data_IF_101309182763
#
_entry.id   IF_101309182763
#
_cell.length_a   1.000
_cell.length_b   1.000
_cell.length_c   1.000
_cell.angle_alpha   90.00
_cell.angle_beta   90.00
_cell.angle_gamma   90.00
#
_symmetry.space_group_name_H-M   'P 1'
#
loop_
_entity.id
_entity.type
_entity.pdbx_description
1 polymer ?
#
# COMPACT_ATOMS: atom_id res chain seq x y z
N UNK A 1 -23.25 35.40 -36.74
CA UNK A 1 -23.18 36.45 -38.11
C UNK A 1 -21.75 37.37 -37.45
N UNK A 2 -20.17 36.43 -37.77
CA UNK A 2 -19.39 37.19 -38.01
C UNK A 2 -19.46 38.89 -38.29
N UNK A 3 -18.33 39.74 -38.72
CA UNK A 3 -17.47 39.65 -38.28
C UNK A 3 -17.14 41.46 -38.03
N UNK A 4 -16.06 42.19 -37.08
CA UNK A 4 -14.79 42.43 -38.08
C UNK A 4 -14.00 43.61 -36.94
N UNK A 5 -12.67 43.37 -37.28
CA UNK A 5 -11.77 43.97 -36.25
C UNK A 5 -10.95 45.12 -36.52
N UNK A 6 -10.56 45.79 -35.84
CA UNK A 6 -9.82 46.59 -36.25
C UNK A 6 -8.26 47.08 -35.22
N UNK A 7 -7.17 47.24 -35.07
CA UNK A 7 -5.79 46.95 -34.73
C UNK A 7 -5.22 48.19 -34.64
N UNK A 8 -4.09 48.34 -34.03
CA UNK A 8 -2.90 49.65 -33.56
C UNK A 8 -3.15 50.71 -32.25
N UNK A 9 -2.13 50.11 -31.59
CA UNK A 9 -0.76 50.62 -31.16
C UNK A 9 -0.22 51.77 -30.80
N UNK A 10 0.50 51.70 -29.29
CA UNK A 10 2.06 52.47 -29.01
C UNK A 10 1.82 51.96 -27.40
N UNK A 11 2.87 51.86 -27.61
CA UNK A 11 4.66 51.39 -27.63
C UNK A 11 4.70 52.99 -26.74
N UNK A 12 5.65 53.18 -25.53
CA UNK A 12 6.50 51.69 -25.02
C UNK A 12 6.85 52.35 -23.75
N UNK A 13 8.21 51.81 -22.92
CA UNK A 13 9.77 52.12 -22.19
C UNK A 13 8.84 52.57 -20.82
N UNK A 14 9.64 52.19 -20.12
CA UNK A 14 10.78 50.89 -19.57
C UNK A 14 10.23 49.81 -18.44
N UNK A 15 10.90 48.26 -18.35
CA UNK A 15 12.25 47.94 -18.70
C UNK A 15 13.03 48.23 -17.35
N UNK A 16 13.83 47.19 -16.94
CA UNK A 16 14.17 45.58 -17.14
C UNK A 16 14.87 44.65 -16.02
N UNK A 17 14.66 43.66 -16.13
CA UNK A 17 15.71 42.53 -15.33
C UNK A 17 14.56 41.12 -15.57
N UNK A 18 15.28 40.08 -16.79
CA UNK A 18 16.56 40.03 -17.75
C UNK A 18 16.16 38.61 -17.35
N UNK A 19 15.71 37.96 -18.24
CA UNK A 19 15.95 36.14 -18.49
C UNK A 19 17.48 36.00 -19.00
N UNK A 20 17.95 35.16 -18.21
CA UNK A 20 19.24 34.35 -19.11
C UNK A 20 19.13 33.35 -19.99
N UNK A 21 19.02 33.34 -21.33
CA UNK A 21 19.13 32.61 -22.40
C UNK A 21 20.14 31.04 -21.66
N UNK A 22 19.87 30.15 -21.80
CA UNK A 22 20.85 28.61 -21.33
C UNK A 22 19.75 27.69 -20.77
N UNK A 23 18.66 27.35 -21.51
CA UNK A 23 18.27 25.68 -21.14
C UNK A 23 19.49 24.58 -20.57
N UNK A 24 19.24 24.12 -20.05
CA UNK A 24 20.42 22.83 -20.05
C UNK A 24 19.26 21.42 -20.48
N UNK A 25 20.37 20.49 -21.03
CA UNK A 25 19.38 19.34 -21.58
C UNK A 25 18.94 18.35 -20.25
N UNK A 26 17.78 18.02 -20.95
CA UNK A 26 16.70 17.18 -19.68
C UNK A 26 18.16 16.47 -19.33
N UNK A 27 18.40 16.25 -18.13
CA UNK A 27 19.03 15.30 -17.60
C UNK A 27 18.40 14.48 -16.57
N UNK A 28 17.62 13.03 -16.99
CA UNK A 28 17.64 12.11 -16.24
C UNK A 28 16.41 12.43 -14.85
N UNK A 29 15.35 11.90 -14.62
CA UNK A 29 14.93 11.49 -13.80
C UNK A 29 15.56 10.47 -12.43
N UNK A 30 16.30 11.22 -11.79
CA UNK A 30 16.95 10.37 -10.31
C UNK A 30 17.25 11.61 -9.20
N UNK A 31 17.26 12.59 -9.37
CA UNK A 31 17.15 13.44 -7.87
C UNK A 31 16.39 14.92 -8.57
N UNK A 32 15.57 14.67 -7.39
CA UNK A 32 15.16 15.66 -7.53
C UNK A 32 13.60 15.17 -6.06
N UNK A 33 14.20 15.19 -4.64
CA UNK A 33 12.83 15.22 -3.53
C UNK A 33 12.48 16.42 -3.65
N UNK A 34 11.00 16.68 -3.72
CA UNK A 34 10.32 17.77 -3.30
C UNK A 34 10.56 18.02 -1.80
N UNK A 35 10.28 19.08 -0.88
CA UNK A 35 11.09 19.62 0.28
C UNK A 35 9.81 18.91 1.08
N UNK A 36 9.40 18.42 1.31
CA UNK A 36 9.11 18.02 3.05
C UNK A 36 8.80 18.83 3.83
N UNK A 37 7.27 19.18 4.08
CA UNK A 37 6.80 20.10 4.83
C UNK A 37 6.94 19.64 6.57
N UNK A 38 7.34 20.16 7.46
CA UNK A 38 7.67 19.76 8.43
C UNK A 38 6.46 19.56 9.28
N UNK A 39 6.15 18.11 10.00
CA UNK A 39 5.31 17.62 10.82
C UNK A 39 5.35 18.44 11.73
N UNK A 40 4.28 18.74 12.99
CA UNK A 40 4.31 19.73 13.77
C UNK A 40 4.37 18.83 15.08
N UNK A 41 5.15 17.28 15.40
CA UNK A 41 6.02 17.09 16.08
C UNK A 41 6.20 15.92 16.02
N UNK A 42 7.56 16.26 15.48
CA UNK A 42 8.64 14.60 15.26
C UNK A 42 9.06 14.18 16.52
N UNK A 43 8.44 12.86 16.80
CA UNK A 43 9.04 11.86 17.85
C UNK A 43 10.63 12.89 18.79
N UNK A 44 10.29 13.08 20.37
CA UNK A 44 11.13 13.88 20.30
C UNK A 44 13.04 12.59 20.56
N UNK A 45 12.25 11.58 20.45
CA UNK A 45 13.39 10.56 20.67
C UNK A 45 13.88 9.61 19.13
N UNK A 46 14.98 9.18 18.77
CA UNK A 46 15.51 8.66 17.81
C UNK A 46 14.72 7.48 17.77
N UNK A 47 14.04 6.98 16.16
CA UNK A 47 13.73 5.48 16.23
C UNK A 47 13.96 4.72 14.76
N UNK A 48 14.13 3.92 14.41
CA UNK A 48 14.91 3.08 13.49
C UNK A 48 13.53 2.37 13.21
N UNK A 49 13.67 2.34 11.79
CA UNK A 49 12.66 1.69 11.50
C UNK A 49 13.18 1.00 9.91
N UNK A 50 12.59 -0.35 9.54
CA UNK A 50 13.24 -1.00 8.37
C UNK A 50 12.23 -1.89 7.03
N UNK A 51 12.30 -1.49 5.76
CA UNK A 51 11.26 -1.95 5.37
C UNK A 51 11.74 -2.32 3.84
N UNK A 52 11.21 -3.52 3.04
CA UNK A 52 10.48 -4.07 3.84
C UNK A 52 10.95 -5.31 4.57
N UNK A 53 9.82 -5.42 5.73
CA UNK A 53 9.99 -6.35 6.65
C UNK A 53 8.65 -7.27 6.44
N UNK A 54 8.97 -8.81 5.80
CA UNK A 54 9.45 -9.13 5.71
C UNK A 54 10.31 -8.70 4.28
N UNK A 55 11.55 -9.07 4.17
CA UNK A 55 12.34 -8.94 2.88
C UNK A 55 11.96 -10.16 1.91
N UNK A 56 11.15 -10.67 0.87
CA UNK A 56 11.01 -11.61 0.54
C UNK A 56 11.22 -11.71 -0.95
N UNK A 57 12.45 -12.59 -1.51
CA UNK A 57 12.52 -12.59 -2.94
C UNK A 57 12.25 -13.29 -3.77
N UNK A 58 10.96 -14.06 -3.22
CA UNK A 58 10.14 -15.10 -3.77
C UNK A 58 11.05 -16.08 -4.65
N UNK A 59 10.79 -16.92 -6.15
CA UNK A 59 11.49 -17.73 -6.82
C UNK A 59 12.38 -17.06 -7.79
N UNK A 60 14.03 -17.43 -7.17
CA UNK A 60 14.96 -16.21 -8.35
C UNK A 60 16.03 -17.57 -9.18
N UNK A 61 16.35 -16.98 -9.91
CA UNK A 61 17.29 -17.80 -10.96
C UNK A 61 18.40 -18.69 -9.92
N UNK A 62 18.37 -19.74 -10.02
CA UNK A 62 20.01 -20.11 -8.79
C UNK A 62 21.25 -19.73 -9.87
N UNK A 63 22.22 -20.25 -8.95
CA UNK A 63 23.48 -19.84 -9.30
C UNK A 63 23.61 -18.21 -10.16
N UNK A 64 23.29 -17.40 -9.83
CA UNK A 64 23.50 -16.24 -10.09
C UNK A 64 23.11 -15.39 -8.93
N UNK A 65 23.43 -14.05 -8.93
CA UNK A 65 23.33 -12.84 -8.05
C UNK A 65 21.86 -12.11 -8.55
N UNK A 66 21.05 -11.64 -7.04
CA UNK A 66 19.88 -11.10 -7.32
C UNK A 66 19.94 -10.15 -6.14
N UNK A 67 19.32 -8.76 -6.38
CA UNK A 67 19.71 -7.40 -5.37
C UNK A 67 18.00 -7.26 -5.17
N UNK A 68 17.79 -6.84 -3.81
CA UNK A 68 16.73 -6.33 -3.82
C UNK A 68 17.04 -5.28 -2.72
N UNK A 69 16.44 -3.75 -2.05
CA UNK A 69 16.65 -3.14 -1.44
C UNK A 69 16.15 -2.88 -0.17
N UNK A 70 16.59 -2.95 1.11
CA UNK A 70 16.07 -2.84 2.08
C UNK A 70 16.45 -1.67 2.97
N UNK A 71 15.44 -0.52 3.48
CA UNK A 71 15.55 0.80 3.66
C UNK A 71 15.61 0.97 5.39
N UNK A 72 16.55 1.45 5.62
CA UNK A 72 17.09 1.91 6.95
C UNK A 72 16.20 3.30 7.15
N UNK A 73 15.78 3.59 8.01
CA UNK A 73 14.71 5.09 8.52
C UNK A 73 14.95 5.50 9.98
N UNK A 74 15.34 6.46 10.33
CA UNK A 74 14.92 7.41 11.42
C UNK A 74 13.98 7.90 11.37
N UNK A 75 12.82 7.85 12.23
CA UNK A 75 11.39 7.97 12.06
C UNK A 75 10.87 8.72 13.08
N UNK A 76 12.53 9.05 14.04
CA UNK A 76 12.83 10.22 15.30
C UNK A 76 12.88 11.77 15.01
N UNK A 77 12.20 12.27 15.66
CA UNK A 77 12.78 13.82 15.73
C UNK A 77 14.09 13.88 15.87
N UNK A 78 15.14 13.05 16.94
CA UNK A 78 16.28 13.35 17.39
C UNK A 78 17.13 12.04 15.96
N UNK A 79 18.53 12.70 16.15
CA UNK A 79 20.26 11.71 15.60
C UNK A 79 19.98 10.02 15.95
N UNK A 80 19.59 9.26 15.03
CA UNK A 80 20.19 7.89 15.59
C UNK A 80 20.88 7.55 14.79
N UNK A 81 21.61 6.57 15.54
CA UNK A 81 22.91 5.80 15.30
C UNK A 81 22.70 4.15 15.05
N UNK A 82 22.76 3.82 14.06
CA UNK A 82 23.03 2.36 13.74
C UNK A 82 24.46 1.58 13.98
N UNK A 83 24.27 1.23 14.91
CA UNK A 83 25.69 0.32 15.09
C UNK A 83 25.87 -0.93 14.81
N UNK A 84 25.14 -1.53 14.16
CA UNK A 84 25.73 -2.80 13.74
C UNK A 84 24.75 -3.71 12.88
N UNK A 85 24.74 -4.81 12.38
CA UNK A 85 23.97 -5.62 11.66
C UNK A 85 24.28 -7.11 12.13
N UNK A 86 23.46 -7.82 12.53
CA UNK A 86 23.42 -8.90 12.90
C UNK A 86 22.77 -10.50 11.76
N UNK A 87 23.73 -10.95 10.96
CA UNK A 87 22.47 -12.17 10.42
C UNK A 87 23.13 -13.51 11.17
N UNK A 88 21.88 -13.70 10.99
CA UNK A 88 21.65 -15.92 11.41
C UNK A 88 20.75 -16.19 10.33
N UNK A 89 21.27 -17.29 10.47
CA UNK A 89 20.73 -18.57 9.09
C UNK A 89 21.15 -18.54 8.40
N UNK A 90 20.50 -18.87 7.17
CA UNK A 90 21.50 -19.11 5.59
C UNK A 90 22.03 -17.67 5.44
N UNK A 91 23.46 -18.57 5.20
CA UNK A 91 24.37 -17.35 4.68
C UNK A 91 24.47 -17.00 2.94
N UNK A 92 23.98 -17.67 2.28
CA UNK A 92 23.80 -17.05 0.86
C UNK A 92 23.26 -15.82 0.88
N UNK A 93 22.52 -14.94 1.51
CA UNK A 93 22.44 -13.75 1.73
C UNK A 93 23.83 -12.65 2.26
N UNK A 94 23.74 -11.83 1.34
CA UNK A 94 24.93 -10.42 2.01
C UNK A 94 24.41 -9.13 1.31
N UNK A 95 24.81 -9.04 2.53
CA UNK A 95 24.05 -7.54 2.90
C UNK A 95 25.40 -6.61 2.63
N UNK A 96 25.63 -6.00 1.81
CA UNK A 96 26.49 -4.76 1.44
C UNK A 96 26.47 -3.34 2.26
N UNK A 97 27.11 -3.90 3.69
CA UNK A 97 26.94 -2.98 4.71
C UNK A 97 28.34 -2.82 5.11
N UNK A 98 28.93 -1.49 6.11
CA UNK A 98 29.59 -1.05 6.60
C UNK A 98 29.09 0.08 8.01
N UNK A 99 28.10 -0.41 9.18
CA UNK A 99 28.00 0.74 10.33
C UNK A 99 29.17 1.11 10.80
N UNK A 100 29.27 2.10 11.54
CA UNK A 100 28.31 2.89 12.30
C UNK A 100 27.99 3.62 11.07
N UNK A 101 26.59 3.90 11.01
CA UNK A 101 25.77 4.88 10.35
C UNK A 101 24.98 5.89 11.06
N UNK A 102 24.93 7.16 11.00
CA UNK A 102 24.11 8.11 11.73
C UNK A 102 22.92 8.43 10.87
N UNK A 103 22.02 8.40 11.33
CA UNK A 103 20.45 8.83 10.23
C UNK A 103 20.23 9.88 10.94
N UNK A 104 20.13 11.51 10.21
CA UNK A 104 19.34 12.81 10.89
C UNK A 104 18.22 12.46 11.11
N UNK A 105 17.20 12.99 11.96
CA UNK A 105 15.94 13.24 11.50
C UNK A 105 15.29 12.85 10.14
N UNK A 106 14.38 11.76 10.04
CA UNK A 106 13.48 12.07 9.05
C UNK A 106 14.63 11.30 7.53
N UNK A 107 15.61 10.78 8.20
CA UNK A 107 16.65 10.09 7.19
C UNK A 107 16.62 8.74 7.14
N UNK A 108 16.61 8.58 5.95
CA UNK A 108 16.68 7.21 5.38
C UNK A 108 17.98 6.76 4.29
N UNK A 109 18.61 5.18 4.80
CA UNK A 109 19.41 4.70 4.35
C UNK A 109 18.96 3.51 3.36
N UNK A 110 19.36 3.68 1.84
CA UNK A 110 18.97 1.95 1.31
C UNK A 110 20.12 1.04 1.69
N UNK A 111 20.02 -0.32 2.10
CA UNK A 111 21.09 -0.72 2.02
C UNK A 111 20.42 -2.19 1.21
N UNK A 112 21.78 -2.39 0.34
CA UNK A 112 21.30 -3.47 -0.81
C UNK A 112 21.54 -4.77 -0.45
N UNK A 113 20.40 -6.02 -0.34
CA UNK A 113 20.43 -7.11 0.02
C UNK A 113 20.73 -8.09 -0.93
N UNK A 114 22.06 -8.77 -1.02
CA UNK A 114 22.10 -9.64 -2.37
C UNK A 114 21.70 -11.41 -1.75
N UNK A 115 21.98 -12.13 -3.26
CA UNK A 115 21.41 -13.60 -2.55
C UNK A 115 21.99 -14.17 -3.53
N UNK A 116 22.70 -15.50 -3.27
CA UNK A 116 23.01 -16.13 -4.29
C UNK A 116 22.59 -17.48 -4.40
N UNK A 117 21.43 -18.09 -4.80
CA UNK A 117 20.20 -19.04 -4.36
C UNK A 117 20.76 -20.09 -5.53
N UNK A 118 20.76 -21.47 -4.64
CA UNK A 118 20.70 -22.98 -5.04
C UNK A 118 19.53 -23.37 -5.86
N UNK A 119 19.97 -24.18 -6.60
CA UNK A 119 18.84 -24.69 -7.35
C UNK A 119 17.90 -25.79 -6.48
N UNK A 120 16.73 -25.49 -6.36
CA UNK A 120 15.58 -26.75 -5.19
C UNK A 120 15.70 -26.50 -4.41
N UNK A 121 16.48 -24.99 -3.76
CA UNK A 121 16.44 -24.94 -2.02
C UNK A 121 15.65 -23.81 -1.78
N UNK A 122 15.17 -23.93 -0.61
CA UNK A 122 14.64 -22.96 -0.25
C UNK A 122 15.75 -21.83 0.79
N UNK A 123 15.91 -20.68 1.09
CA UNK A 123 16.74 -19.76 1.70
C UNK A 123 16.33 -18.74 2.77
N UNK A 124 16.57 -19.11 4.01
CA UNK A 124 15.78 -17.99 5.46
C UNK A 124 17.16 -17.86 6.06
N UNK A 125 16.69 -16.47 6.17
CA UNK A 125 17.81 -15.85 7.23
C UNK A 125 17.05 -14.88 8.17
N UNK A 126 17.57 -14.01 9.11
CA UNK A 126 16.94 -13.19 9.64
C UNK A 126 18.22 -12.38 9.97
N UNK A 127 17.60 -10.75 9.76
CA UNK A 127 18.79 -9.68 9.52
C UNK A 127 18.28 -9.38 10.97
N UNK A 128 19.35 -8.60 11.94
CA UNK A 128 18.97 -7.93 13.09
C UNK A 128 19.96 -6.42 12.62
N UNK A 129 18.92 -5.34 13.07
CA UNK A 129 19.53 -3.83 12.30
C UNK A 129 19.87 -3.37 14.14
N UNK A 130 20.78 -3.22 14.87
CA UNK A 130 20.72 -2.21 15.91
C UNK A 130 21.28 -0.99 15.80
N UNK A 131 20.64 -0.76 16.85
CA UNK A 131 20.70 0.90 16.86
C UNK A 131 20.90 1.76 18.13
N UNK A 132 20.71 2.82 18.76
CA UNK A 132 20.77 3.84 19.87
C UNK A 132 19.39 3.85 20.06
N UNK A 133 18.47 3.46 19.68
CA UNK A 133 17.06 3.89 19.57
C UNK A 133 16.33 2.08 19.61
N UNK A 134 16.34 1.36 18.82
CA UNK A 134 15.51 0.28 18.78
C UNK A 134 16.55 -0.79 17.86
N UNK A 135 16.35 -2.09 18.17
CA UNK A 135 16.25 -2.95 17.51
C UNK A 135 15.47 -3.54 16.74
N UNK A 136 15.91 -3.96 15.35
CA UNK A 136 14.81 -4.60 13.83
C UNK A 136 15.11 -5.76 13.58
N UNK A 137 14.14 -6.61 13.69
CA UNK A 137 14.67 -7.75 13.41
C UNK A 137 13.51 -8.33 11.89
N UNK A 138 14.53 -8.41 10.70
CA UNK A 138 14.07 -8.35 9.62
C UNK A 138 14.58 -9.59 9.07
N UNK A 139 12.76 -10.37 8.50
CA UNK A 139 13.06 -12.11 8.23
C UNK A 139 13.53 -11.96 6.33
N UNK A 140 15.09 -12.36 6.11
CA UNK A 140 15.15 -12.99 4.49
C UNK A 140 14.62 -14.25 3.47
N UNK A 141 13.82 -14.08 2.62
CA UNK A 141 13.51 -15.02 2.00
C UNK A 141 13.78 -15.32 0.66
N UNK A 142 14.26 -16.63 0.11
CA UNK A 142 14.00 -16.85 -1.00
C UNK A 142 13.96 -18.24 -1.58
N UNK A 143 13.19 -18.60 -2.93
CA UNK A 143 13.36 -20.46 -3.26
C UNK A 143 14.43 -19.85 -4.84
N UNK A 144 15.43 -20.93 -4.63
CA UNK A 144 16.51 -20.90 -5.57
C UNK A 144 15.26 -21.71 -6.77
N UNK A 145 15.23 -21.72 -8.09
CA UNK A 145 14.73 -22.27 -8.81
C UNK A 145 16.30 -22.62 -10.16
N UNK A 146 16.09 -23.48 -11.03
CA UNK A 146 16.85 -23.67 -12.19
C UNK A 146 16.79 -22.41 -13.02
N UNK A 147 17.60 -21.72 -13.53
CA UNK A 147 17.30 -20.90 -14.42
C UNK A 147 17.07 -21.40 -15.99
N UNK A 148 16.26 -20.76 -16.61
CA UNK A 148 15.62 -21.25 -17.34
C UNK A 148 14.33 -22.44 -18.01
N UNK A 149 14.36 -22.90 -16.23
CA UNK A 149 13.08 -23.68 -15.75
C UNK A 149 11.47 -22.65 -15.96
N UNK A 150 10.71 -23.28 -17.46
CA UNK A 150 9.51 -22.75 -17.14
C UNK A 150 8.83 -23.08 -16.30
N UNK A 151 8.23 -22.26 -15.62
CA UNK A 151 7.18 -22.48 -14.54
C UNK A 151 5.80 -21.83 -15.57
N UNK A 152 4.69 -22.78 -15.22
CA UNK A 152 3.34 -22.01 -15.73
C UNK A 152 2.69 -21.45 -14.39
N UNK A 153 2.50 -20.55 -14.38
CA UNK A 153 1.72 -19.51 -13.79
C UNK A 153 0.27 -19.21 -13.76
N UNK A 154 -0.72 -19.90 -12.76
CA UNK A 154 -1.88 -19.67 -12.75
C UNK A 154 -1.92 -18.93 -11.73
N UNK A 155 -3.25 -17.89 -12.18
CA UNK A 155 -3.74 -17.17 -10.92
C UNK A 155 -5.11 -17.22 -11.25
N UNK A 156 -5.36 -16.73 -10.10
CA UNK A 156 -6.92 -16.89 -10.31
C UNK A 156 -8.28 -15.70 -8.94
N UNK A 157 -8.58 -14.86 -9.94
CA UNK A 157 -9.62 -14.02 -9.22
C UNK A 157 -10.74 -14.41 -9.33
N UNK A 158 -11.94 -14.33 -8.29
CA UNK A 158 -13.45 -14.47 -8.60
C UNK A 158 -14.03 -13.40 -8.69
N UNK A 159 -15.07 -12.53 -9.52
CA UNK A 159 -15.84 -11.72 -9.16
C UNK A 159 -16.48 -11.58 -8.11
N UNK A 160 -16.57 -10.53 -7.26
CA UNK A 160 -17.08 -9.91 -6.66
C UNK A 160 -18.45 -10.19 -6.45
N UNK A 161 -19.21 -10.90 -5.71
CA UNK A 161 -20.71 -11.37 -5.72
C UNK A 161 -21.60 -9.51 -4.98
N UNK A 162 -22.81 -9.49 -5.70
CA UNK A 162 -23.41 -7.99 -4.29
C UNK A 162 -23.81 -8.40 -3.00
N UNK A 163 -23.47 -7.94 -2.13
CA UNK A 163 -23.59 -8.05 -1.08
C UNK A 163 -22.39 -9.03 -0.80
N UNK A 164 -21.18 -9.08 -0.51
CA UNK A 164 -20.17 -10.14 -0.38
C UNK A 164 -19.39 -8.79 0.10
N UNK A 165 -18.77 -8.63 1.08
CA UNK A 165 -18.11 -7.93 1.38
C UNK A 165 -16.92 -7.27 2.65
N UNK A 166 -15.64 -6.65 2.44
CA UNK A 166 -14.74 -7.34 3.68
C UNK A 166 -13.98 -5.85 3.73
N UNK A 167 -13.97 -5.39 4.45
CA UNK A 167 -13.30 -3.77 4.83
C UNK A 167 -12.22 -3.67 6.06
N UNK A 168 -11.05 -3.43 5.42
CA UNK A 168 -9.69 -3.10 6.39
C UNK A 168 -9.88 -1.85 6.95
N UNK A 169 -9.98 -1.68 8.28
CA UNK A 169 -9.80 -0.28 8.77
C UNK A 169 -8.36 -0.41 9.35
N UNK A 170 -7.56 1.00 8.90
CA UNK A 170 -6.61 1.24 9.68
C UNK A 170 -6.74 2.72 10.01
N UNK A 171 -6.07 2.97 11.24
CA UNK A 171 -6.12 4.23 11.79
C UNK A 171 -4.34 4.27 12.45
N UNK A 172 -4.21 5.51 12.30
CA UNK A 172 -3.09 6.22 12.65
C UNK A 172 -2.99 6.74 14.07
N UNK A 173 -1.98 5.92 14.70
CA UNK A 173 -1.53 5.61 16.00
C UNK A 173 -0.77 6.90 16.71
N UNK A 174 -0.22 7.57 15.63
CA UNK A 174 0.65 8.89 16.24
C UNK A 174 0.25 9.36 17.00
N UNK A 175 0.81 10.31 17.88
CA UNK A 175 0.74 10.86 19.00
C UNK A 175 -0.24 12.31 18.82
N UNK A 176 -0.55 12.60 17.86
CA UNK A 176 -1.36 13.53 17.69
C UNK A 176 -2.94 12.85 17.32
N UNK A 177 -3.30 11.83 17.42
CA UNK A 177 -4.88 11.42 16.92
C UNK A 177 -4.98 10.65 18.39
N UNK A 178 -4.57 11.25 19.59
CA UNK A 178 -5.17 10.16 20.99
C UNK A 178 -6.52 10.62 21.36
N UNK A 179 -7.54 11.89 21.22
CA UNK A 179 -8.62 12.23 20.81
C UNK A 179 -9.34 11.88 19.68
N UNK A 180 -8.80 11.84 18.69
CA UNK A 180 -9.38 11.42 17.41
C UNK A 180 -9.85 10.06 17.32
N UNK A 181 -9.02 9.12 17.96
CA UNK A 181 -8.82 7.56 18.16
C UNK A 181 -11.02 7.79 18.94
N UNK A 182 -10.96 8.45 19.97
CA UNK A 182 -12.34 8.32 20.48
C UNK A 182 -13.44 8.76 19.69
N UNK A 183 -13.14 9.50 18.54
CA UNK A 183 -13.94 10.39 17.41
C UNK A 183 -14.32 9.36 16.94
N UNK A 184 -13.20 8.21 16.49
CA UNK A 184 -13.56 7.32 15.33
C UNK A 184 -14.17 6.21 15.89
N UNK A 185 -14.15 6.33 17.28
CA UNK A 185 -14.67 4.71 18.02
C UNK A 185 -16.53 5.73 17.89
N UNK A 186 -16.64 6.65 18.35
CA UNK A 186 -17.95 7.04 18.28
C UNK A 186 -18.80 6.87 17.03
N UNK A 187 -17.56 7.33 15.96
CA UNK A 187 -18.48 7.17 14.71
C UNK A 187 -18.89 5.86 13.59
N UNK A 188 -18.01 4.82 14.41
CA UNK A 188 -17.88 3.31 14.03
C UNK A 188 -19.17 2.85 14.09
N UNK A 189 -20.49 3.21 14.87
CA UNK A 189 -21.67 2.21 14.83
C UNK A 189 -22.16 2.76 13.34
N UNK A 190 -21.86 4.37 12.93
CA UNK A 190 -22.55 4.07 11.39
C UNK A 190 -22.41 3.65 10.41
N UNK A 191 -20.99 3.42 10.91
CA UNK A 191 -20.20 2.17 9.34
C UNK A 191 -20.72 0.78 9.49
N UNK A 192 -20.98 0.40 10.61
CA UNK A 192 -21.76 -0.90 11.33
C UNK A 192 -23.20 -1.02 10.56
N UNK A 193 -23.64 -0.05 11.39
CA UNK A 193 -25.46 -0.13 11.04
C UNK A 193 -25.28 0.28 9.01
N UNK A 194 -24.71 1.06 8.78
CA UNK A 194 -24.49 1.20 7.08
C UNK A 194 -24.21 -0.15 6.35
N UNK A 195 -23.28 -1.01 6.89
CA UNK A 195 -23.12 -1.89 6.21
C UNK A 195 -24.34 -3.10 6.48
N UNK A 196 -24.40 -3.28 7.42
CA UNK A 196 -26.15 -4.10 7.97
C UNK A 196 -27.14 -3.93 7.65
N UNK A 197 -27.36 -2.39 7.26
CA UNK A 197 -28.77 -1.94 6.63
C UNK A 197 -28.50 -2.39 5.43
N UNK A 198 -27.43 -2.21 4.56
CA UNK A 198 -27.35 -3.07 3.38
C UNK A 198 -27.81 -4.02 2.65
N UNK A 199 -27.73 -5.56 3.75
CA UNK A 199 -28.11 -6.34 3.75
C UNK A 199 -26.65 -6.94 3.47
N UNK A 200 -25.68 -6.98 3.77
CA UNK A 200 -24.29 -7.59 2.87
C UNK A 200 -23.74 -8.08 4.13
N UNK A 201 -23.49 -9.49 3.63
CA UNK A 201 -22.61 -10.22 4.68
C UNK A 201 -21.45 -9.80 4.69
N UNK A 202 -20.60 -8.49 5.42
CA UNK A 202 -20.06 -7.96 5.66
C UNK A 202 -19.15 -7.97 6.82
N UNK A 203 -17.57 -8.44 6.66
CA UNK A 203 -16.67 -8.67 7.61
C UNK A 203 -15.73 -7.24 7.92
N UNK A 204 -15.54 -6.98 9.04
CA UNK A 204 -15.26 -5.50 9.55
C UNK A 204 -13.60 -6.34 9.99
N UNK A 205 -11.95 -5.96 9.57
CA UNK A 205 -10.86 -6.44 10.17
C UNK A 205 -10.43 -5.00 10.62
N UNK A 206 -9.46 -5.25 11.65
CA UNK A 206 -8.86 -3.58 12.41
C UNK A 206 -7.95 -3.77 12.59
N UNK A 207 -6.50 -3.50 11.84
CA UNK A 207 -4.95 -3.23 11.30
C UNK A 207 -4.52 -2.98 13.18
N UNK A 208 -3.72 -3.51 13.29
CA UNK A 208 -3.03 -3.49 14.55
C UNK A 208 -1.54 -3.27 14.58
N UNK A 209 -0.82 -3.48 13.32
CA UNK A 209 0.90 -3.48 13.83
C UNK A 209 1.13 -2.87 12.27
N UNK A 210 2.64 -2.55 12.60
CA UNK A 210 3.55 -2.42 10.57
C UNK A 210 3.47 -3.43 10.12
N UNK A 211 2.92 -4.61 10.53
CA UNK A 211 3.74 -6.04 9.10
C UNK A 211 2.28 -6.20 8.82
N UNK A 212 1.14 -5.01 8.74
CA UNK A 212 -0.59 -5.21 8.28
C UNK A 212 -1.28 -6.64 8.81
N UNK A 213 -1.12 -6.73 9.95
CA UNK A 213 -1.23 -8.07 10.33
C UNK A 213 -2.99 -6.80 11.42
N UNK A 214 -4.23 -7.71 11.13
CA UNK A 214 -5.50 -7.24 11.98
C UNK A 214 -5.13 -8.01 13.51
N UNK A 215 -6.13 -7.68 14.64
CA UNK A 215 -5.97 -7.80 15.65
C UNK A 215 -6.81 -8.95 16.30
N UNK A 216 -7.45 -9.55 15.45
CA UNK A 216 -8.42 -10.96 15.52
C UNK A 216 -8.99 -11.16 13.96
N UNK A 217 -9.92 -12.03 13.93
CA UNK A 217 -10.75 -12.61 12.67
C UNK A 217 -11.69 -11.47 12.81
N UNK A 218 -12.45 -11.09 11.70
CA UNK A 218 -13.41 -10.32 11.54
C UNK A 218 -14.74 -10.02 12.53
N UNK A 219 -14.80 -9.25 12.30
CA UNK A 219 -16.50 -8.62 12.80
C UNK A 219 -17.59 -8.96 11.98
N UNK A 220 -18.06 -9.40 12.24
CA UNK A 220 -19.32 -9.96 11.23
C UNK A 220 -20.76 -9.73 11.85
N UNK A 221 -21.91 -9.43 11.00
CA UNK A 221 -23.30 -9.14 11.26
C UNK A 221 -23.72 -10.31 12.03
N UNK A 222 -23.32 -10.97 12.27
CA UNK A 222 -23.76 -12.40 13.21
C UNK A 222 -23.54 -12.14 14.53
N UNK A 223 -22.31 -11.25 14.62
CA UNK A 223 -22.59 -10.60 16.03
C UNK A 223 -23.19 -10.03 16.56
N UNK A 224 -23.46 -9.63 18.32
CA UNK A 224 -24.10 -8.52 18.97
C UNK A 224 -23.35 -7.03 18.44
N UNK A 225 -23.82 -6.25 17.93
CA UNK A 225 -23.48 -4.86 18.08
C UNK A 225 -22.40 -4.64 18.77
N UNK A 226 -22.41 -4.21 20.27
CA UNK A 226 -22.16 -3.74 20.75
C UNK A 226 -20.98 -4.67 21.17
N UNK A 227 -20.69 -6.13 20.76
CA UNK A 227 -19.54 -7.31 21.04
C UNK A 227 -18.45 -6.33 20.35
N UNK A 228 -19.25 -5.80 18.63
CA UNK A 228 -17.93 -5.49 17.48
C UNK A 228 -17.59 -4.31 17.62
N UNK A 229 -18.53 -3.08 18.48
CA UNK A 229 -17.95 -2.15 18.54
C UNK A 229 -17.06 -2.26 19.70
N UNK A 230 -17.37 -3.31 20.77
CA UNK A 230 -15.77 -3.60 21.89
C UNK A 230 -14.69 -3.68 21.36
N UNK A 231 -14.81 -4.67 20.20
CA UNK A 231 -13.42 -5.57 20.00
C UNK A 231 -13.35 -4.52 18.91
N UNK A 232 -13.65 -3.27 18.06
CA UNK A 232 -13.32 -2.99 17.29
C UNK A 232 -12.02 -1.68 17.87
N UNK A 233 -12.76 -1.08 19.35
CA UNK A 233 -12.40 -0.12 20.22
C UNK A 233 -11.01 -0.52 21.17
N UNK A 234 -11.00 -1.52 20.99
CA UNK A 234 -10.05 -3.05 21.51
C UNK A 234 -9.10 -2.91 20.78
N UNK A 235 -9.14 -3.20 19.44
CA UNK A 235 -8.33 -3.49 18.67
C UNK A 235 -7.58 -1.92 17.81
N UNK A 236 -8.17 -0.77 17.76
CA UNK A 236 -7.94 0.50 17.79
C UNK A 236 -7.37 1.11 18.76
N UNK A 237 -7.41 0.46 20.16
CA UNK A 237 -6.74 0.91 21.26
C UNK A 237 -5.21 -0.03 21.44
N UNK A 238 -5.23 -1.12 20.63
CA UNK A 238 -4.04 -2.00 20.73
C UNK A 238 -3.16 -1.44 19.56
N UNK A 239 -3.63 -1.31 18.40
CA UNK A 239 -3.08 -1.12 17.09
C UNK A 239 -1.89 0.39 18.28
N UNK A 240 -0.57 -0.03 17.34
CA UNK A 240 0.67 0.87 17.89
C UNK A 240 1.37 -0.10 16.55
N UNK A 241 1.88 0.91 16.72
CA UNK A 241 3.35 0.80 15.17
C UNK A 241 4.23 1.75 15.08
N UNK A 242 5.27 1.72 14.66
CA UNK A 242 6.82 2.18 14.30
C UNK A 242 6.32 3.03 13.11
N UNK A 243 4.99 2.82 12.05
CA UNK A 243 4.74 3.20 10.91
C UNK A 243 3.40 3.86 11.15
N UNK A 244 3.11 4.39 11.98
CA UNK A 244 1.90 5.29 12.26
C UNK A 244 1.27 6.19 11.53
N UNK A 245 2.05 6.27 10.13
CA UNK A 245 1.27 7.55 9.45
C UNK A 245 1.58 6.50 7.61
N UNK A 246 2.24 5.15 7.64
CA UNK A 246 2.00 4.15 6.42
C UNK A 246 1.27 3.99 5.86
N UNK A 247 -0.11 4.09 6.14
CA UNK A 247 -1.70 3.29 6.14
C UNK A 247 -1.62 2.44 4.68
N UNK A 248 -1.09 2.97 3.19
CA UNK A 248 -0.96 2.69 2.44
C UNK A 248 -0.08 1.18 2.33
N UNK A 249 1.06 1.61 3.09
CA UNK A 249 1.84 -0.09 2.94
C UNK A 249 1.44 -1.03 4.16
N UNK A 250 0.65 -0.34 5.51
CA UNK A 250 -0.12 -1.18 5.84
C UNK A 250 -1.31 -2.14 5.24
N UNK A 251 -2.08 -1.58 4.22
CA UNK A 251 -3.23 -1.75 3.78
C UNK A 251 -2.37 -3.04 2.71
N UNK A 252 -1.42 -2.48 2.22
CA UNK A 252 -1.33 -3.79 0.90
C UNK A 252 -0.41 -4.67 1.15
N UNK A 253 0.30 -4.51 2.69
CA UNK A 253 0.83 -6.08 3.39
C UNK A 253 -0.61 -6.90 3.97
N UNK A 254 -1.81 -5.99 3.96
CA UNK A 254 -2.51 -6.44 5.08
C UNK A 254 -3.16 -7.67 3.83
N UNK A 255 -3.59 -7.15 2.46
CA UNK A 255 -3.10 -8.70 1.81
C UNK A 255 -2.36 -9.74 0.60
N UNK A 256 -1.39 -9.17 1.85
CA UNK A 256 0.09 -9.77 0.77
C UNK A 256 -0.13 -11.45 1.14
N UNK A 257 0.39 -12.05 -0.12
CA UNK A 257 0.14 -13.59 0.17
C UNK A 257 0.56 -14.24 1.48
N UNK A 258 1.21 -13.61 1.96
CA UNK A 258 2.31 -14.06 3.44
C UNK A 258 0.85 -13.98 4.77
N UNK A 259 0.41 -12.52 4.65
CA UNK A 259 -0.45 -12.34 5.44
C UNK A 259 -1.68 -12.99 5.08
N UNK A 260 -2.20 -13.13 4.04
CA UNK A 260 -3.73 -13.87 3.68
C UNK A 260 -3.21 -15.59 4.00
N UNK A 261 -2.13 -16.31 4.39
CA UNK A 261 -1.53 -17.30 4.79
C UNK A 261 -1.30 -17.16 6.17
N UNK A 262 -1.38 -16.36 6.83
CA UNK A 262 -1.07 -16.29 8.34
C UNK A 262 -1.85 -15.28 9.13
N UNK A 263 -1.59 -14.44 9.17
CA UNK A 263 -2.28 -13.53 10.18
C UNK A 263 -3.86 -12.88 10.27
N UNK A 264 -3.69 -12.56 8.93
CA UNK A 264 -4.68 -12.23 8.22
C UNK A 264 -5.86 -13.68 7.31
N UNK A 265 -5.20 -14.79 7.92
CA UNK A 265 -6.36 -15.54 7.26
C UNK A 265 -7.56 -15.77 7.04
N UNK A 266 -7.95 -15.86 5.89
CA UNK A 266 -9.59 -15.22 5.58
C UNK A 266 -10.07 -14.01 5.05
N UNK A 267 -9.12 -12.57 5.19
CA UNK A 267 -9.30 -11.44 4.89
C UNK A 267 -9.65 -11.35 3.29
N UNK A 268 -8.94 -11.98 2.53
CA UNK A 268 -9.82 -12.23 1.60
C UNK A 268 -10.47 -13.29 0.58
N UNK A 269 -11.43 -13.45 0.92
CA UNK A 269 -13.14 -14.69 0.16
C UNK A 269 -12.91 -14.20 -0.84
N UNK A 270 -13.36 -15.80 -1.34
CA UNK A 270 -13.84 -15.46 -2.73
C UNK A 270 -15.25 -14.70 -3.17
N UNK A 271 -15.61 -14.39 -4.10
CA UNK A 271 -16.73 -13.66 -3.98
C UNK A 271 -16.77 -12.70 -3.49
N UNK A 272 -16.27 -11.85 -2.50
CA UNK A 272 -16.19 -10.84 -1.56
C UNK A 272 -15.52 -9.73 -2.04
N UNK A 273 -15.47 -8.47 -2.47
CA UNK A 273 -14.44 -7.15 -2.73
C UNK A 273 -14.06 -6.81 -0.97
N UNK A 274 -12.86 -6.83 -1.51
CA UNK A 274 -11.97 -6.30 -0.14
C UNK A 274 -12.09 -4.81 -0.54
N UNK A 275 -12.28 -4.25 0.26
CA UNK A 275 -12.26 -2.43 0.93
C UNK A 275 -11.21 -1.93 1.74
N UNK A 276 -10.34 -1.06 1.13
CA UNK A 276 -9.59 -0.31 2.74
C UNK A 276 -10.19 1.13 3.42
N UNK A 277 -10.13 1.33 4.58
CA UNK A 277 -10.21 2.78 5.31
C UNK A 277 -9.30 3.03 5.83
N UNK A 278 -8.36 4.16 5.36
CA UNK A 278 -7.48 4.48 5.91
C UNK A 278 -7.61 5.74 6.76
N UNK A 279 -7.11 6.06 7.71
CA UNK A 279 -7.65 7.37 8.27
C UNK A 279 -5.72 8.20 9.20
N UNK A 280 -6.16 9.19 8.74
CA UNK A 280 -4.62 9.76 9.32
C UNK A 280 -4.64 11.32 8.90
N UNK A 281 -4.01 11.33 10.17
CA UNK A 281 -4.15 13.54 10.35
C UNK A 281 -3.14 14.10 9.05
N UNK A 282 -2.35 12.89 8.91
CA UNK A 282 -0.80 13.49 7.96
C UNK A 282 -0.67 12.79 6.59
N UNK A 283 -0.10 13.07 5.97
CA UNK A 283 0.32 11.95 4.49
C UNK A 283 0.43 11.15 4.59
N UNK A 284 0.65 10.05 3.67
CA UNK A 284 0.77 8.48 3.57
C UNK A 284 2.47 8.60 3.90
N UNK A 285 3.40 8.11 4.94
CA UNK A 285 4.45 8.03 4.82
C UNK A 285 4.80 6.60 4.73
N UNK A 286 4.43 6.13 3.87
CA UNK A 286 5.12 4.49 3.03
C UNK A 286 6.21 4.75 2.59
N UNK A 287 7.41 4.09 2.51
CA UNK A 287 8.59 4.21 1.66
C UNK A 287 8.90 5.04 0.07
N UNK A 288 9.35 5.67 0.16
CA UNK A 288 8.94 7.10 -1.38
C UNK A 288 9.68 5.92 -2.36
N UNK A 289 10.45 4.71 -2.20
CA UNK A 289 10.93 3.58 -3.20
C UNK A 289 9.33 2.84 -3.47
N UNK A 290 8.73 2.82 -2.73
CA UNK A 290 7.07 2.35 -2.89
C UNK A 290 5.80 3.40 -2.90
N UNK A 291 5.45 4.22 -3.92
CA UNK A 291 4.91 5.31 -3.90
C UNK A 291 3.62 4.64 -3.65
N UNK A 292 2.27 5.38 -2.89
CA UNK A 292 1.65 5.08 -3.34
C UNK A 292 0.72 4.50 -4.47
N UNK A 293 0.77 4.50 -5.58
CA UNK A 293 0.03 3.98 -6.95
C UNK A 293 0.95 2.17 -6.61
N UNK A 294 1.98 2.05 -6.32
CA UNK A 294 3.01 0.80 -6.31
C UNK A 294 2.12 -0.11 -4.94
N UNK A 295 1.82 0.46 -3.74
CA UNK A 295 1.04 0.46 -3.12
C UNK A 295 -0.61 -0.09 -3.33
N UNK A 296 -1.15 0.70 -3.75
CA UNK A 296 -2.31 0.25 -4.57
C UNK A 296 -2.33 -0.74 -5.76
N UNK A 297 -1.52 -0.87 -6.34
CA UNK A 297 -0.97 -1.82 -7.01
C UNK A 297 -0.94 -3.54 -6.59
N UNK A 298 -0.16 -3.71 -5.19
CA UNK A 298 -0.42 -4.36 -4.40
C UNK A 298 -2.11 -5.27 -4.14
N UNK A 299 -2.46 -4.15 -3.34
CA UNK A 299 -4.00 -4.35 -3.21
C UNK A 299 -4.76 -4.19 -3.97
N UNK A 300 -4.45 -3.83 -5.46
CA UNK A 300 -5.47 -4.39 -6.17
C UNK A 300 -5.18 -5.83 -7.08
N UNK A 301 -3.68 -6.03 -6.92
CA UNK A 301 -3.27 -7.73 -7.08
C UNK A 301 -4.26 -8.82 -6.37
N UNK A 302 -4.66 -8.62 -4.89
CA UNK A 302 -5.52 -9.24 -4.35
C UNK A 302 -6.91 -8.90 -4.05
N UNK A 303 -7.55 -7.39 -4.42
CA UNK A 303 -8.94 -6.95 -4.92
C UNK A 303 -9.24 -6.35 -5.99
N UNK A 304 -8.87 -6.66 -7.49
CA UNK A 304 -8.97 -6.28 -8.37
C UNK A 304 -10.02 -4.86 -8.38
N UNK A 305 -11.07 -4.96 -7.59
CA UNK A 305 -12.20 -4.16 -7.76
C UNK A 305 -12.43 -3.26 -6.46
N UNK A 306 -11.33 -3.32 -5.58
CA UNK A 306 -11.39 -2.19 -4.33
C UNK A 306 -11.47 -0.92 -4.73
N UNK A 307 -11.90 -0.41 -3.43
CA UNK A 307 -12.42 0.60 -3.19
C UNK A 307 -11.19 1.36 -1.99
N UNK A 308 -10.49 2.19 -2.20
CA UNK A 308 -9.53 2.68 -1.04
C UNK A 308 -10.45 3.77 -0.82
N UNK A 309 -11.02 4.19 0.72
CA UNK A 309 -11.27 5.27 1.22
C UNK A 309 -10.40 5.52 2.05
N UNK A 310 -10.25 7.32 2.24
CA UNK A 310 -9.81 7.87 3.30
C UNK A 310 -10.61 8.66 4.35
N UNK A 311 -10.18 8.96 5.55
CA UNK A 311 -10.30 9.45 6.25
C UNK A 311 -9.45 10.56 6.97
N UNK A 312 -8.91 12.26 6.16
CA UNK A 312 -7.79 12.88 5.98
C UNK A 312 -7.85 14.03 5.94
N UNK A 313 -7.11 14.64 6.16
CA UNK A 313 -7.43 16.41 6.12
C UNK A 313 -7.35 16.50 4.56
N UNK A 314 -8.62 17.86 4.16
CA UNK A 314 -8.66 17.55 2.90
C UNK A 314 -7.71 19.01 2.08
N UNK A 315 -7.22 19.03 0.72
CA UNK A 315 -6.79 20.18 0.39
C UNK A 315 -7.81 21.58 -0.11
N UNK A 316 -7.15 22.76 0.28
CA UNK A 316 -5.54 23.23 0.14
C UNK A 316 -4.49 23.38 1.29
N UNK A 317 -5.48 23.45 2.51
CA UNK A 317 -5.01 23.34 3.71
C UNK A 317 -5.18 22.19 4.99
N UNK A 318 -5.91 21.29 4.85
CA UNK A 318 -6.16 20.79 6.03
C UNK A 318 -7.09 21.46 7.18
N UNK A 319 -6.81 21.43 8.70
CA UNK A 319 -6.81 21.75 9.22
C UNK A 319 -5.96 22.05 10.32
N UNK A 320 -6.37 22.56 12.07
CA UNK A 320 -5.29 22.62 12.61
C UNK A 320 -4.88 21.33 13.36
N UNK A 321 -5.46 20.69 13.24
CA UNK A 321 -5.48 18.78 14.00
C UNK A 321 -5.10 18.37 12.53
N UNK A 322 -5.05 18.75 11.16
CA UNK A 322 -5.41 17.28 10.38
C UNK A 322 -4.48 18.26 8.77
N UNK A 323 -2.89 17.94 8.43
CA UNK A 323 -2.75 18.54 7.24
C UNK A 323 -3.15 17.28 5.86
N UNK A 324 -3.16 18.07 4.84
CA UNK A 324 -3.45 16.96 3.53
C UNK A 324 -3.07 15.69 3.23
N UNK A 325 -3.90 14.69 3.35
CA UNK A 325 -3.17 13.29 3.38
C UNK A 325 -3.08 12.71 2.03
N UNK A 326 -2.16 13.44 1.42
CA UNK A 326 -1.19 13.16 0.05
C UNK A 326 -0.66 11.73 0.15
N UNK A 327 -0.84 11.50 -0.63
CA UNK A 327 -1.07 9.56 -1.12
C UNK A 327 -2.28 8.99 -0.75
N UNK A 328 -2.87 8.99 0.21
CA UNK A 328 -4.27 8.37 0.75
C UNK A 328 -5.12 9.30 -0.17
N UNK A 329 -5.18 10.18 -0.39
CA UNK A 329 -6.10 11.22 -1.51
C UNK A 329 -5.93 10.27 -3.39
N UNK A 330 -4.86 10.74 -3.74
CA UNK A 330 -4.75 9.72 -4.65
C UNK A 330 -4.76 8.62 -5.06
N UNK A 331 -4.75 7.24 -3.70
CA UNK A 331 -5.25 6.34 -3.87
C UNK A 331 -6.59 6.08 -3.93
N UNK A 332 -7.25 7.20 -3.32
CA UNK A 332 -8.76 7.46 -3.30
C UNK A 332 -9.46 7.80 -4.44
N UNK A 333 -9.07 8.55 -4.90
CA UNK A 333 -9.09 9.47 -6.53
C UNK A 333 -9.16 7.87 -7.51
N UNK A 334 -8.09 7.44 -7.49
CA UNK A 334 -7.70 6.47 -8.36
C UNK A 334 -8.79 5.08 -8.16
N UNK A 335 -9.18 4.70 -6.78
CA UNK A 335 -10.83 4.02 -6.84
C UNK A 335 -11.68 4.08 -6.56
N UNK A 336 -11.84 6.06 -6.76
CA UNK A 336 -13.47 6.10 -6.64
C UNK A 336 -14.14 6.00 -4.88
N UNK A 337 -12.75 6.35 -4.09
CA UNK A 337 -13.09 5.68 -2.90
C UNK A 337 -14.00 6.62 -2.32
N UNK A 338 -14.35 6.97 -0.81
CA UNK A 338 -15.08 7.88 -0.38
C UNK A 338 -13.40 8.32 -0.13
N UNK A 339 -13.90 10.03 0.34
CA UNK A 339 -13.12 11.16 1.29
C UNK A 339 -13.92 11.54 1.95
N UNK A 340 -13.45 11.22 3.60
CA UNK A 340 -14.22 12.04 4.38
C UNK A 340 -12.91 13.04 5.19
N UNK A 341 -13.71 14.13 5.31
CA UNK A 341 -12.87 15.33 6.19
C UNK A 341 -12.54 15.22 7.05
N UNK A 342 -11.29 15.39 7.43
CA UNK A 342 -11.11 15.36 9.22
C UNK A 342 -11.44 16.43 9.52
N UNK A 343 -11.08 17.80 9.15
CA UNK A 343 -11.95 18.62 10.01
C UNK A 343 -13.35 19.06 9.57
N UNK A 344 -14.32 17.38 9.01
CA UNK A 344 -15.50 18.06 9.33
C UNK A 344 -15.95 17.66 10.82
N UNK A 345 -17.11 18.14 11.22
CA UNK A 345 -17.50 17.62 12.67
C UNK A 345 -18.41 15.91 13.23
N UNK A 346 -18.82 15.77 11.32
CA UNK A 346 -19.83 14.22 11.35
C UNK A 346 -18.88 13.52 10.57
N UNK A 347 -18.19 12.64 10.74
CA UNK A 347 -17.02 11.46 10.81
C UNK A 347 -18.78 10.23 10.55
N UNK A 348 -19.23 10.13 11.58
CA UNK A 348 -20.61 9.21 11.27
C UNK A 348 -21.09 9.42 9.47
N UNK A 349 -21.32 10.37 9.45
CA UNK A 349 -21.83 10.59 7.87
C UNK A 349 -20.93 10.35 6.88
N UNK A 350 -19.96 10.44 6.91
CA UNK A 350 -18.78 10.05 5.93
C UNK A 350 -18.43 8.65 6.25
N UNK A 351 -18.52 7.54 7.41
CA UNK A 351 -18.45 6.38 7.43
C UNK A 351 -19.72 5.22 6.84
N UNK A 352 -20.85 6.31 6.95
CA UNK A 352 -22.08 5.72 6.57
C UNK A 352 -22.01 5.66 5.11
N UNK A 353 -21.38 6.80 4.32
CA UNK A 353 -20.72 6.44 2.83
C UNK A 353 -20.24 5.51 2.40
N UNK A 354 -18.93 5.06 2.94
CA UNK A 354 -17.89 4.12 3.35
C UNK A 354 -19.21 2.62 3.09
N UNK A 355 -19.73 2.54 4.39
CA UNK A 355 -20.87 1.52 3.70
C UNK A 355 -21.45 1.31 3.00
N UNK A 356 -21.96 2.28 2.21
CA UNK A 356 -22.88 2.36 1.23
C UNK A 356 -21.75 1.54 0.01
N UNK A 357 -20.99 2.67 -0.21
CA UNK A 357 -20.07 2.09 -1.37
C UNK A 357 -19.50 0.80 -0.81
N UNK A 358 -19.29 0.65 0.12
CA UNK A 358 -18.69 -1.10 0.33
C UNK A 358 -20.10 -1.97 -0.12
N UNK A 359 -20.97 -1.79 0.11
CA UNK A 359 -21.95 -2.57 -0.24
C UNK A 359 -22.38 -2.18 -1.27
N UNK A 360 -22.14 -1.37 -2.15
CA UNK A 360 -22.22 -1.61 -3.75
C UNK A 360 -21.66 -2.21 -4.36
N UNK A 361 -21.73 -3.00 -5.63
CA UNK A 361 -21.26 -4.37 -6.06
C UNK A 361 -20.60 -3.33 -7.33
N UNK A 362 -19.36 -3.70 -7.62
CA UNK A 362 -18.29 -3.53 -8.10
C UNK A 362 -17.95 -4.20 -9.30
N UNK A 363 -17.58 -4.70 -10.43
CA UNK A 363 -17.04 -5.43 -11.23
C UNK A 363 -15.59 -5.39 -11.63
N UNK A 364 -14.48 -6.35 -11.58
CA UNK A 364 -13.46 -5.80 -12.09
C UNK A 364 -13.27 -6.19 -13.33
N UNK A 365 -12.42 -5.21 -14.25
CA UNK A 365 -12.38 -5.78 -15.86
C UNK A 365 -10.25 -5.72 -15.98
N UNK A 366 -9.65 -5.17 -14.97
CA UNK A 366 -8.71 -4.55 -14.83
C UNK A 366 -7.99 -5.69 -13.49
N UNK A 367 -7.02 -6.54 -13.75
CA UNK A 367 -5.91 -7.58 -13.07
C UNK A 367 -4.43 -7.26 -12.97
N UNK A 368 -3.68 -7.58 -12.06
CA UNK A 368 -2.69 -7.04 -12.03
C UNK A 368 -1.66 -9.10 -12.04
N UNK A 369 -0.62 -9.19 -12.78
CA UNK A 369 -0.30 -10.30 -12.52
C UNK A 369 0.72 -10.23 -11.96
N UNK A 370 1.23 -11.36 -10.95
CA UNK A 370 2.06 -11.49 -9.77
C UNK A 370 3.83 -11.46 -10.49
N UNK A 371 3.62 -11.84 -12.08
CA UNK A 371 4.83 -12.00 -12.70
C UNK A 371 4.49 -11.37 -14.23
N UNK A 372 5.68 -10.85 -14.79
CA UNK A 372 5.54 -10.43 -16.69
C UNK A 372 5.02 -12.04 -16.91
N UNK A 373 3.90 -11.49 -18.13
CA UNK A 373 3.71 -12.59 -19.05
C UNK A 373 4.10 -11.68 -20.51
N UNK A 374 3.82 -13.03 -21.25
CA UNK A 374 4.31 -12.40 -22.92
C UNK A 374 2.36 -12.79 -23.04
N UNK A 375 2.15 -11.35 -23.82
CA UNK A 375 1.10 -11.42 -24.86
C UNK A 375 1.15 -12.84 -25.60
N UNK A 376 1.97 -13.35 -26.45
CA UNK A 376 2.02 -14.61 -26.94
C UNK A 376 1.73 -16.01 -26.33
N UNK A 377 1.74 -15.87 -25.13
CA UNK A 377 1.97 -16.89 -24.16
C UNK A 377 0.88 -17.18 -22.79
N UNK A 378 0.28 -15.86 -23.08
CA UNK A 378 -0.86 -15.76 -22.00
C UNK A 378 -2.02 -15.86 -22.19
N UNK A 379 -2.56 -16.98 -21.10
CA UNK A 379 -4.51 -17.48 -21.42
C UNK A 379 -5.15 -17.02 -20.44
N UNK A 380 -5.75 -16.80 -21.17
CA UNK A 380 -6.58 -15.95 -20.26
C UNK A 380 -8.47 -16.57 -20.06
N UNK A 381 -9.25 -16.95 -19.48
CA UNK A 381 -10.61 -17.52 -19.34
C UNK A 381 -11.84 -17.06 -18.34
N UNK A 382 -12.24 -16.97 -18.81
CA UNK A 382 -13.53 -16.58 -17.90
C UNK A 382 -14.58 -17.57 -17.57
N UNK A 383 -14.92 -18.40 -16.34
CA UNK A 383 -15.49 -19.64 -16.04
C UNK A 383 -14.98 -20.74 -16.98
N UNK A 384 -13.45 -20.77 -17.29
CA UNK A 384 -13.06 -21.85 -18.33
C UNK A 384 -13.27 -21.75 -19.77
N UNK A 385 -13.67 -20.50 -20.29
CA UNK A 385 -14.05 -19.67 -21.39
C UNK A 385 -12.97 -19.15 -22.06
N UNK A 386 -12.33 -18.69 -23.20
CA UNK A 386 -11.34 -18.07 -23.91
C UNK A 386 -12.06 -16.67 -23.98
N UNK A 387 -11.73 -15.35 -23.67
CA UNK A 387 -12.17 -14.01 -23.35
C UNK A 387 -11.04 -13.10 -24.24
N UNK A 388 -11.84 -12.11 -24.68
CA UNK A 388 -10.82 -11.10 -25.02
C UNK A 388 -10.43 -10.15 -24.16
N UNK A 389 -9.30 -9.86 -24.04
CA UNK A 389 -7.99 -9.34 -23.06
C UNK A 389 -7.06 -8.35 -24.13
N UNK A 390 -6.42 -7.06 -23.39
CA UNK A 390 -5.28 -6.13 -23.80
C UNK A 390 -4.42 -6.85 -22.62
N UNK A 391 -2.89 -6.49 -22.92
CA UNK A 391 -2.17 -6.48 -21.70
C UNK A 391 -1.55 -5.20 -22.15
N UNK A 392 -1.35 -4.21 -21.26
CA UNK A 392 -1.51 -2.76 -21.00
C UNK A 392 0.19 -2.04 -21.08
N UNK A 393 0.41 -3.68 -19.89
CA UNK A 393 2.10 -3.94 -20.18
C UNK A 393 2.50 -4.91 -18.94
N UNK A 394 3.78 -5.89 -18.92
CA UNK A 394 4.18 -6.87 -18.39
C UNK A 394 2.97 -7.47 -17.81
N UNK A 395 2.26 -6.46 -16.75
CA UNK A 395 1.79 -6.93 -15.39
C UNK A 395 0.89 -6.34 -15.38
N UNK A 396 0.00 -5.49 -16.26
CA UNK A 396 -1.42 -5.32 -16.20
C UNK A 396 -2.02 -5.66 -17.67
N UNK A 397 -3.50 -6.80 -17.14
CA UNK A 397 -4.30 -7.40 -17.94
C UNK A 397 -5.51 -6.86 -17.73
N UNK A 398 -6.51 -6.15 -18.96
CA UNK A 398 -7.85 -5.91 -18.95
C UNK A 398 -8.53 -7.16 -19.88
N UNK A 399 -9.36 -7.12 -19.36
CA UNK A 399 -10.67 -8.04 -19.91
C UNK A 399 -11.58 -7.10 -21.00
N UNK A 400 -11.97 -7.18 -21.76
CA UNK A 400 -12.48 -6.46 -23.11
C UNK A 400 -13.72 -6.13 -22.62
N UNK A 401 -14.30 -6.95 -21.54
CA UNK A 401 -15.51 -6.96 -20.83
C UNK A 401 -15.66 -7.23 -19.33
N UNK A 402 -16.58 -6.62 -18.46
CA UNK A 402 -15.78 -7.17 -17.20
C UNK A 402 -16.84 -8.16 -16.87
N UNK A 403 -16.27 -9.07 -16.25
CA UNK A 403 -17.28 -11.06 -16.19
C UNK A 403 -18.39 -10.39 -15.12
N UNK A 404 -19.13 -11.51 -15.21
CA UNK A 404 -20.52 -11.29 -14.35
C UNK A 404 -20.25 -11.58 -13.15
N UNK A 405 -20.95 -11.21 -11.67
CA UNK A 405 -20.50 -11.79 -10.60
C UNK A 405 -20.37 -12.86 -10.18
N UNK A 406 -19.78 -13.51 -9.60
CA UNK A 406 -18.74 -14.79 -9.16
C UNK A 406 -18.23 -15.22 -10.18
N UNK A 407 -18.09 -15.10 -11.20
CA UNK A 407 -17.64 -15.52 -12.24
C UNK A 407 -16.09 -15.50 -12.21
N UNK A 408 -15.12 -16.67 -12.45
CA UNK A 408 -13.74 -17.04 -11.92
C UNK A 408 -13.09 -16.62 -13.44
N UNK A 409 -12.13 -15.59 -13.13
CA UNK A 409 -11.11 -15.35 -13.92
C UNK A 409 -9.97 -15.86 -13.46
N UNK A 410 -9.39 -16.41 -14.65
CA UNK A 410 -8.12 -17.51 -14.75
C UNK A 410 -6.63 -16.46 -15.51
N UNK A 411 -5.63 -16.59 -15.47
CA UNK A 411 -4.90 -16.40 -16.08
C UNK A 411 -3.36 -17.36 -16.05
N UNK A 412 -3.30 -17.52 -17.30
CA UNK A 412 -2.07 -18.82 -17.20
C UNK A 412 -1.01 -18.35 -18.56
N UNK A 413 0.37 -18.62 -17.81
CA UNK A 413 1.17 -17.84 -18.33
C UNK A 413 2.30 -18.69 -18.01
N UNK A 414 3.47 -18.63 -18.93
CA UNK A 414 4.49 -19.05 -18.82
C UNK A 414 5.79 -17.78 -17.97
N UNK A 415 6.19 -18.46 -16.79
CA UNK A 415 7.09 -17.46 -16.09
C UNK A 415 8.48 -18.37 -16.34
N UNK A 416 9.81 -17.67 -17.08
CA UNK A 416 10.76 -18.19 -17.11
C UNK A 416 11.48 -17.40 -15.77
N UNK A 417 12.14 -17.92 -14.50
CA UNK A 417 13.02 -17.00 -13.93
C UNK A 417 14.32 -16.76 -14.26
N UNK A 418 14.93 -15.89 -14.85
CA UNK A 418 16.00 -15.59 -15.65
C UNK A 418 17.35 -14.77 -14.45
N UNK A 419 18.14 -15.16 -14.78
CA UNK A 419 19.31 -14.44 -14.14
C UNK A 419 19.32 -13.06 -14.93
N UNK A 420 19.36 -11.71 -14.02
CA UNK A 420 18.90 -10.32 -14.05
C UNK A 420 20.06 -10.31 -15.18
#
# INVERSE_FOLDING_TARGET
MERCALRLSLLAVLSACGLPDGAPPLTDPADAWPQVHPSTAPLAEPRLAVAPDPLDFGALAADCAHEATLTLANLGGAPLTVNGLEQSGDGAFVVDAAPPWTLSAEQSLPLTVSIFPSAGQEHLAVLTVHSDANDVRVTLSATGVEPGAEETVTERWVQPEAGLVDLYLWFDTSASTDDEQDRLQDALPALLDGLDAAGSEARLWVGIDDAGCAAAGPLTSDDPDEQRLTEASSALSAAGGVWAEAGLMHAALSASAENRAGCNAGLVRDGARLDWLLVSDEPDASPATLPWSTQLDRMRQASPAAAVSALVGLPPEGCAEANPGDGYLEAADATGGVLIDWCDDDWAAGLAEVAALSATYRAADAFILSRSASRDTLVVTVDGALVGWTLEDATHLRLDAAPAPGAVVEASYPSSVACP
#
